data_IF_025403887220
#
_entry.id   IF_025403887220
#
_cell.length_a   1.000
_cell.length_b   1.000
_cell.length_c   1.000
_cell.angle_alpha   90.00
_cell.angle_beta   90.00
_cell.angle_gamma   90.00
#
_symmetry.space_group_name_H-M   'P 1'
#
loop_
_entity.id
_entity.type
_entity.pdbx_description
1 polymer ?
#
# COMPACT_ATOMS: atom_id res chain seq x y z
N UNK A 1 -2.76 -13.32 -11.70
CA UNK A 1 -1.53 -13.25 -11.37
C UNK A 1 -0.47 -12.49 -11.58
N UNK A 2 0.19 -11.87 -12.83
CA UNK A 2 1.41 -11.13 -12.65
C UNK A 2 1.65 -9.84 -11.99
N UNK A 3 0.20 -8.84 -11.49
CA UNK A 3 0.17 -7.66 -11.44
C UNK A 3 0.65 -7.54 -9.56
N UNK A 4 0.45 -8.67 -9.19
CA UNK A 4 0.26 -9.14 -7.23
C UNK A 4 1.97 -9.13 -7.35
N UNK A 5 2.30 -10.36 -8.05
CA UNK A 5 4.30 -10.60 -7.32
C UNK A 5 4.80 -9.38 -7.66
N UNK A 6 4.27 -8.36 -8.89
CA UNK A 6 4.84 -7.20 -9.05
C UNK A 6 4.97 -5.83 -8.19
N UNK A 7 3.91 -5.81 -7.64
CA UNK A 7 3.56 -4.73 -6.27
C UNK A 7 3.96 -5.25 -5.39
N UNK A 8 3.86 -6.24 -4.90
CA UNK A 8 4.66 -6.83 -3.76
C UNK A 8 6.41 -6.83 -3.60
N UNK A 9 7.08 -7.19 -4.82
CA UNK A 9 8.45 -6.52 -5.16
C UNK A 9 8.83 -5.56 -5.20
N UNK A 10 7.69 -4.32 -5.76
CA UNK A 10 8.28 -2.99 -5.68
C UNK A 10 6.43 -2.21 -5.40
N UNK A 11 6.61 -2.06 -4.78
CA UNK A 11 5.23 -0.93 -3.90
C UNK A 11 4.87 -0.31 -5.17
N UNK A 12 4.02 -0.57 -5.73
CA UNK A 12 3.17 0.63 -7.06
C UNK A 12 3.53 0.34 -8.45
N UNK A 13 4.52 -0.68 -8.29
CA UNK A 13 4.00 -1.05 -9.62
C UNK A 13 3.53 -2.32 -10.31
N UNK A 14 2.51 -2.90 -9.56
CA UNK A 14 1.16 -3.22 -10.20
C UNK A 14 0.27 -2.31 -10.24
N UNK A 15 -0.02 -1.41 -9.54
CA UNK A 15 -0.32 -0.18 -9.92
C UNK A 15 -0.49 0.31 -11.64
N UNK A 16 0.98 0.99 -11.68
CA UNK A 16 1.41 1.14 -12.89
C UNK A 16 0.69 -0.10 -13.76
N UNK A 17 0.92 -1.04 -13.89
CA UNK A 17 0.42 -2.14 -14.90
C UNK A 17 -1.32 -2.02 -14.95
N UNK A 18 -1.77 -1.61 -13.67
CA UNK A 18 -3.37 -1.83 -13.82
C UNK A 18 -4.26 -0.20 -14.47
N UNK A 19 -3.28 0.37 -14.70
CA UNK A 19 -3.74 2.36 -15.21
C UNK A 19 -4.10 2.81 -14.52
N UNK A 20 -3.93 2.54 -12.87
CA UNK A 20 -3.75 3.36 -11.61
C UNK A 20 -2.46 4.07 -11.19
N UNK A 21 -1.91 5.41 -12.05
CA UNK A 21 -0.66 6.02 -11.68
C UNK A 21 -0.69 6.42 -10.48
N UNK A 22 -1.93 7.42 -10.11
CA UNK A 22 -1.53 7.44 -8.69
C UNK A 22 -1.77 7.19 -7.76
N UNK A 23 -2.44 5.94 -7.51
CA UNK A 23 -2.18 5.28 -6.65
C UNK A 23 -1.23 4.47 -6.17
N UNK A 24 -0.24 4.02 -7.74
CA UNK A 24 1.14 3.60 -7.50
C UNK A 24 2.13 4.69 -6.94
N UNK A 25 1.90 6.33 -7.30
CA UNK A 25 3.12 7.14 -6.95
C UNK A 25 2.73 7.13 -5.45
N UNK A 26 1.31 7.36 -4.65
CA UNK A 26 1.17 7.41 -3.35
C UNK A 26 2.37 5.85 -2.56
N UNK A 27 1.82 4.33 -3.18
CA UNK A 27 2.74 3.49 -2.35
C UNK A 27 4.41 3.43 -2.47
N UNK A 28 4.39 4.23 -4.03
CA UNK A 28 6.07 4.53 -4.11
C UNK A 28 6.24 5.78 -2.83
N UNK A 29 5.87 6.64 -3.25
CA UNK A 29 6.21 7.80 -1.98
C UNK A 29 5.94 7.33 -0.90
N UNK A 30 5.44 6.87 0.02
CA UNK A 30 5.15 6.40 1.23
C UNK A 30 6.73 5.22 1.80
N UNK A 31 6.70 4.45 0.75
CA UNK A 31 8.04 3.51 0.72
C UNK A 31 8.87 4.55 0.80
N UNK A 32 9.38 5.33 -0.12
CA UNK A 32 10.57 6.29 0.48
C UNK A 32 10.54 6.77 1.70
N UNK A 33 9.78 7.42 2.30
CA UNK A 33 9.24 8.09 3.80
C UNK A 33 9.69 6.45 4.32
N UNK A 34 9.48 5.69 4.60
CA UNK A 34 9.36 4.23 5.50
C UNK A 34 10.65 3.48 5.55
N UNK A 35 11.66 3.64 4.05
CA UNK A 35 12.74 3.32 4.26
C UNK A 35 13.33 4.47 5.01
N UNK A 36 13.38 5.86 4.33
CA UNK A 36 14.30 6.74 4.95
C UNK A 36 14.69 6.96 6.04
N UNK A 37 13.13 6.62 7.24
CA UNK A 37 12.79 6.30 8.14
C UNK A 37 13.45 5.85 9.06
N UNK A 38 13.46 4.49 8.65
CA UNK A 38 14.30 3.30 9.41
C UNK A 38 15.66 3.46 8.99
N UNK A 39 16.65 3.68 7.88
CA UNK A 39 18.00 4.21 7.75
C UNK A 39 18.40 5.13 9.00
N UNK A 40 17.61 6.24 8.73
CA UNK A 40 17.69 7.70 9.40
C UNK A 40 17.80 6.98 11.46
N UNK A 41 16.73 6.23 11.40
CA UNK A 41 16.53 5.46 12.78
C UNK A 41 17.78 4.97 13.09
N UNK A 42 18.12 4.02 12.42
CA UNK A 42 19.04 3.05 12.32
C UNK A 42 20.73 3.58 12.33
N UNK A 43 20.57 4.51 11.99
CA UNK A 43 22.11 5.30 11.89
C UNK A 43 22.54 6.31 13.65
N UNK A 44 21.07 6.50 13.91
CA UNK A 44 20.97 7.45 15.12
C UNK A 44 21.08 6.06 15.87
N UNK A 45 20.51 5.17 16.13
CA UNK A 45 20.68 3.91 17.08
C UNK A 45 22.08 3.18 17.22
N UNK A 46 22.74 3.29 15.83
CA UNK A 46 24.56 2.97 15.90
C UNK A 46 25.30 4.33 16.41
N UNK A 47 25.04 5.14 16.67
CA UNK A 47 25.87 6.32 17.29
C UNK A 47 25.44 6.16 18.60
N UNK A 48 23.98 6.17 19.07
CA UNK A 48 23.60 6.34 20.48
C UNK A 48 24.15 4.47 21.28
N UNK A 49 24.36 3.49 20.30
CA UNK A 49 25.10 2.52 21.13
C UNK A 49 26.81 2.93 21.24
N UNK A 50 27.46 3.34 20.41
CA UNK A 50 28.85 3.99 20.42
C UNK A 50 29.04 5.01 21.52
N UNK A 51 28.30 5.47 21.95
CA UNK A 51 27.97 6.35 23.32
C UNK A 51 27.36 5.62 24.69
N UNK A 52 26.71 4.45 24.51
CA UNK A 52 26.63 3.94 25.93
C UNK A 52 25.31 4.38 26.18
N UNK A 53 24.30 5.20 25.36
CA UNK A 53 23.56 6.26 26.02
C UNK A 53 22.23 5.37 26.49
N UNK A 54 21.40 6.03 27.42
CA UNK A 54 20.27 5.40 27.75
C UNK A 54 19.07 5.39 26.64
N UNK A 55 19.13 6.02 25.93
CA UNK A 55 18.52 6.75 25.12
C UNK A 55 18.38 5.62 23.47
N UNK A 56 19.07 4.61 23.48
CA UNK A 56 19.44 3.23 22.52
C UNK A 56 18.21 2.36 22.37
N UNK A 57 17.72 1.99 23.60
CA UNK A 57 16.45 1.31 23.19
C UNK A 57 14.99 1.88 22.70
N UNK A 58 15.16 3.21 23.13
CA UNK A 58 13.90 4.47 21.92
C UNK A 58 14.18 4.24 20.44
N UNK A 59 15.73 4.28 20.01
CA UNK A 59 15.82 4.29 18.87
C UNK A 59 16.07 2.90 18.21
N UNK A 60 16.09 1.77 18.89
CA UNK A 60 16.20 0.93 18.35
C UNK A 60 14.67 0.35 18.00
N UNK A 61 13.54 0.74 18.93
CA UNK A 61 12.13 0.48 18.90
C UNK A 61 11.80 1.71 17.56
N UNK A 62 12.14 2.57 17.46
CA UNK A 62 11.91 3.43 15.98
C UNK A 62 12.25 3.04 15.22
N UNK A 63 13.67 2.11 14.90
CA UNK A 63 13.65 1.55 13.82
C UNK A 63 12.57 0.11 13.37
N UNK A 64 12.04 -0.47 14.54
CA UNK A 64 11.24 -1.56 14.24
C UNK A 64 10.13 -1.04 13.84
N UNK A 65 9.41 0.17 14.62
CA UNK A 65 8.05 0.90 14.28
C UNK A 65 8.17 1.06 12.65
N UNK A 66 9.49 2.31 12.41
CA UNK A 66 9.42 2.31 10.53
C UNK A 66 9.71 0.57 9.69
N UNK A 67 10.33 -0.50 9.94
CA UNK A 67 10.42 -1.28 9.62
C UNK A 67 9.02 -2.28 9.57
N UNK A 68 7.97 -2.39 10.70
CA UNK A 68 7.03 -2.94 10.03
C UNK A 68 5.82 -2.11 9.26
N UNK A 69 5.77 -0.27 9.41
CA UNK A 69 5.11 -0.05 8.42
C UNK A 69 5.68 -0.09 6.81
N UNK A 70 6.65 -0.53 6.84
CA UNK A 70 7.63 -0.90 5.35
C UNK A 70 7.36 -2.10 5.11
N UNK A 71 7.06 -3.08 5.91
CA UNK A 71 6.43 -4.23 5.19
C UNK A 71 4.86 -4.25 5.11
N UNK A 72 4.04 -3.35 5.96
CA UNK A 72 2.96 -3.57 5.86
C UNK A 72 2.25 -3.10 4.75
N UNK A 73 3.10 -1.35 4.20
CA UNK A 73 2.99 -1.03 3.06
C UNK A 73 3.20 -2.30 1.92
N UNK A 74 4.37 -2.95 1.66
CA UNK A 74 4.54 -3.89 0.77
C UNK A 74 2.82 -4.70 0.89
N UNK A 75 2.23 -5.20 1.77
CA UNK A 75 1.44 -6.10 1.98
C UNK A 75 -0.01 -5.63 1.40
N UNK A 76 -0.17 -3.99 1.57
CA UNK A 76 -0.94 -3.04 1.12
C UNK A 76 -1.01 -3.49 0.02
N UNK A 77 0.03 -2.66 -0.76
CA UNK A 77 0.15 -2.35 -2.18
C UNK A 77 -0.01 -3.37 -2.80
N UNK A 78 0.23 -4.73 -2.03
CA UNK A 78 -0.37 -5.58 -3.13
C UNK A 78 -1.19 -6.17 -2.84
N UNK A 79 -2.11 -5.96 -2.10
CA UNK A 79 -3.40 -6.31 -1.53
C UNK A 79 -4.70 -5.14 -2.45
N UNK A 80 -4.21 -4.24 -2.66
CA UNK A 80 -4.78 -3.20 -3.41
C UNK A 80 -4.67 -3.27 -5.10
N UNK A 81 -3.39 -3.63 -5.59
CA UNK A 81 -3.09 -4.35 -6.61
C UNK A 81 -4.13 -5.33 -6.87
N UNK A 82 -4.28 -6.43 -6.13
CA UNK A 82 -4.86 -7.87 -6.51
C UNK A 82 -6.38 -7.40 -6.64
N UNK A 83 -7.32 -6.56 -5.92
CA UNK A 83 -7.93 -6.24 -6.36
C UNK A 83 -8.30 -5.58 -7.06
N UNK A 84 -8.04 -4.84 -7.23
CA UNK A 84 -7.94 -3.18 -8.39
C UNK A 84 -7.96 -4.54 -9.74
N UNK A 85 -6.85 -5.47 -9.79
CA UNK A 85 -7.09 -6.76 -10.91
C UNK A 85 -8.16 -7.60 -10.75
N UNK A 86 -8.59 -8.02 -10.09
CA UNK A 86 -10.03 -8.60 -9.95
C UNK A 86 -11.13 -7.92 -10.37
N UNK A 87 -10.85 -6.33 -9.70
CA UNK A 87 -12.37 -5.29 -10.13
C UNK A 87 -11.95 -5.06 -11.70
N UNK A 88 -11.46 -5.57 -12.04
CA UNK A 88 -11.03 -5.07 -13.67
C UNK A 88 -12.63 -5.32 -14.96
N UNK A 89 -12.36 -6.50 -14.49
CA UNK A 89 -13.71 -7.21 -15.47
C UNK A 89 -15.13 -6.69 -14.83
N UNK A 90 -15.54 -6.42 -13.95
CA UNK A 90 -16.34 -5.82 -12.85
C UNK A 90 -17.44 -4.67 -13.28
N UNK A 91 -18.32 -4.90 -14.26
CA UNK A 91 -19.37 -3.55 -14.69
C UNK A 91 -19.04 -2.13 -13.65
N UNK A 92 -18.44 -1.55 -14.85
CA UNK A 92 -18.49 -0.31 -13.65
C UNK A 92 -20.14 0.71 -13.32
N UNK A 93 -20.73 0.37 -14.26
CA UNK A 93 -22.32 1.15 -14.09
C UNK A 93 -23.51 0.28 -13.06
N UNK A 94 -22.76 0.18 -11.72
CA UNK A 94 -24.13 -0.07 -10.79
C UNK A 94 -25.12 1.10 -10.75
N UNK A 95 -26.16 1.24 -11.20
CA UNK A 95 -26.64 1.96 -11.32
C UNK A 95 -27.65 1.63 -10.21
N UNK A 96 -27.98 2.32 -9.00
CA UNK A 96 -28.86 2.18 -8.00
C UNK A 96 -30.26 3.04 -8.49
N UNK A 97 -31.25 2.60 -8.65
CA UNK A 97 -31.90 3.21 -8.50
C UNK A 97 -33.29 2.93 -7.77
N UNK A 98 -34.26 4.08 -7.04
CA UNK A 98 -35.23 4.26 -6.70
C UNK A 98 -36.25 3.13 -7.56
N UNK A 99 -37.01 2.59 -7.07
CA UNK A 99 -38.38 2.07 -7.39
C UNK A 99 -39.73 2.06 -6.66
N UNK A 100 -40.96 1.94 -6.79
CA UNK A 100 -42.04 1.91 -6.25
C UNK A 100 -42.12 1.42 -5.03
N UNK A 101 -41.78 1.67 -3.79
CA UNK A 101 -41.50 0.76 -2.76
C UNK A 101 -40.26 0.36 -2.40
N UNK A 102 -39.04 0.92 -2.92
CA UNK A 102 -37.94 0.42 -2.72
C UNK A 102 -36.69 1.05 -3.46
N UNK A 103 -35.60 0.03 -3.03
CA UNK A 103 -34.18 0.38 -3.35
C UNK A 103 -33.86 -0.97 -4.59
N UNK A 104 -33.25 -0.75 -6.01
CA UNK A 104 -33.18 -2.06 -6.44
C UNK A 104 -31.78 -1.03 -7.52
N UNK A 105 -31.16 -2.23 -7.81
CA UNK A 105 -29.51 -2.11 -8.69
C UNK A 105 -29.80 -3.05 -9.80
N UNK A 106 -29.84 -2.09 -10.80
CA UNK A 106 -29.60 -2.22 -11.97
C UNK A 106 -27.97 -2.59 -12.62
N UNK A 107 -27.97 -4.42 -13.21
CA UNK A 107 -26.59 -4.57 -14.25
C UNK A 107 -26.77 -4.18 -15.32
N UNK A 108 -26.44 -3.43 -16.50
CA UNK A 108 -26.33 -4.01 -17.79
C UNK A 108 -25.45 -5.27 -18.19
N UNK A 109 -26.75 -5.81 -19.12
CA UNK A 109 -25.79 -7.15 -19.16
C UNK A 109 -25.31 -6.62 -20.80
N UNK A 110 -24.16 -6.13 -21.56
CA UNK A 110 -23.77 -6.17 -22.90
C UNK A 110 -24.00 -8.00 -23.63
N UNK A 111 -24.87 -7.86 -24.24
CA UNK A 111 -24.23 -9.76 -25.18
C UNK A 111 -22.95 -9.02 -26.26
#
# INVERSE_FOLDING_TARGET
MGAFFRSFLLPGWGQAATGRPLTGAAFVAWEGVTAMMTFKAQQEANYLKEIHSKNLRLKRQEVQDWLVLWVFNHLFSGAEAYVSAHLRDFPPDLKVRAFPGGIGVSIPVHE
#
